data_IF_487761280331
#
_entry.id   IF_487761280331
#
_cell.length_a   1.000
_cell.length_b   1.000
_cell.length_c   1.000
_cell.angle_alpha   90.00
_cell.angle_beta   90.00
_cell.angle_gamma   90.00
#
_symmetry.space_group_name_H-M   'P 1'
#
loop_
_entity.id
_entity.type
_entity.pdbx_description
1 polymer ?
#
# COMPACT_ATOMS: atom_id res chain seq x y z
N UNK A 1 -6.96 0.02 -22.37
CA UNK A 1 -6.83 0.01 -21.02
C UNK A 1 -8.04 -0.03 -19.85
N UNK A 2 -8.50 -1.22 -19.32
CA UNK A 2 -10.03 -1.32 -18.35
C UNK A 2 -9.51 -0.60 -17.06
N UNK A 3 -10.03 0.47 -17.26
CA UNK A 3 -10.56 1.30 -16.01
C UNK A 3 -11.60 0.35 -14.75
N UNK A 4 -10.91 -0.06 -14.67
CA UNK A 4 -11.87 -0.56 -13.25
C UNK A 4 -12.57 0.24 -12.42
N UNK A 5 -13.63 0.88 -13.20
CA UNK A 5 -14.74 1.82 -12.01
C UNK A 5 -14.77 1.28 -10.68
N UNK A 6 -13.52 1.65 -9.75
CA UNK A 6 -14.24 1.25 -8.57
C UNK A 6 -15.41 2.16 -7.49
N UNK A 7 -16.53 2.10 -7.30
CA UNK A 7 -17.99 2.39 -6.59
C UNK A 7 -16.74 2.80 -5.55
N UNK A 8 -17.15 4.40 -5.32
CA UNK A 8 -16.37 4.50 -3.87
C UNK A 8 -17.62 5.85 -3.02
N UNK A 9 -18.00 5.53 -2.22
CA UNK A 9 -18.82 6.16 -1.36
C UNK A 9 -18.30 7.56 -1.31
N UNK A 10 -18.47 8.93 -1.69
CA UNK A 10 -18.11 10.20 -1.43
C UNK A 10 -19.06 11.17 -0.80
N UNK A 11 -18.77 11.38 0.58
CA UNK A 11 -19.46 12.30 0.87
C UNK A 11 -18.20 14.13 1.26
N UNK A 12 -19.14 14.73 1.03
CA UNK A 12 -18.02 16.51 1.17
C UNK A 12 -19.25 17.04 2.17
N UNK A 13 -18.14 17.42 2.82
CA UNK A 13 -18.89 18.52 3.88
C UNK A 13 -17.76 19.88 4.04
N UNK A 14 -18.37 20.83 3.44
CA UNK A 14 -18.06 22.08 3.58
C UNK A 14 -17.99 22.68 5.39
N UNK A 15 -16.76 23.38 5.22
CA UNK A 15 -17.06 24.19 6.75
C UNK A 15 -17.84 25.29 7.15
N UNK A 16 -18.47 26.09 5.81
CA UNK A 16 -19.87 27.06 5.95
C UNK A 16 -20.18 26.90 4.31
N UNK A 17 -21.41 27.05 4.04
CA UNK A 17 -22.60 26.82 3.18
C UNK A 17 -22.72 28.00 2.04
N UNK A 18 -22.17 29.26 2.81
CA UNK A 18 -21.97 30.75 2.51
C UNK A 18 -21.13 31.24 2.74
N UNK A 19 -20.57 32.05 2.29
CA UNK A 19 -19.69 33.11 2.26
C UNK A 19 -19.66 34.72 1.86
N UNK A 20 -20.04 35.01 2.79
CA UNK A 20 -19.74 36.36 2.39
C UNK A 20 -18.74 37.20 1.82
N UNK A 21 -19.41 38.51 0.63
CA UNK A 21 -18.12 39.29 -0.02
C UNK A 21 -17.98 40.17 0.56
N UNK A 22 -16.62 39.97 1.03
CA UNK A 22 -15.71 40.96 1.79
C UNK A 22 -14.27 40.70 0.90
N UNK A 23 -13.55 42.30 1.19
CA UNK A 23 -12.12 42.33 0.51
C UNK A 23 -11.28 41.67 1.49
N UNK A 24 -11.81 40.68 2.10
CA UNK A 24 -10.16 39.84 3.13
C UNK A 24 -10.20 38.71 2.81
N UNK A 25 -9.09 38.21 2.91
CA UNK A 25 -9.09 36.52 2.48
C UNK A 25 -9.90 35.75 3.19
N UNK A 26 -10.88 35.19 2.74
CA UNK A 26 -11.52 34.14 3.70
C UNK A 26 -11.28 32.30 2.93
N UNK A 27 -11.01 31.37 4.07
CA UNK A 27 -10.52 30.14 4.16
C UNK A 27 -11.80 29.28 3.94
N UNK A 28 -12.21 28.64 2.55
CA UNK A 28 -12.51 27.80 3.48
C UNK A 28 -12.31 25.89 3.34
N UNK A 29 -13.10 25.42 4.28
CA UNK A 29 -12.64 24.16 4.06
C UNK A 29 -13.51 22.61 3.59
N UNK A 30 -12.57 21.92 3.17
CA UNK A 30 -13.64 20.90 2.46
C UNK A 30 -13.28 19.32 3.42
N UNK A 31 -13.92 19.00 3.82
CA UNK A 31 -13.65 17.79 4.23
C UNK A 31 -14.39 17.01 3.24
N UNK A 32 -13.57 15.83 2.69
CA UNK A 32 -13.76 14.83 1.93
C UNK A 32 -13.74 13.56 2.43
N UNK A 33 -14.59 12.95 3.21
CA UNK A 33 -15.24 11.41 3.31
C UNK A 33 -14.99 10.50 2.19
N UNK A 34 -13.87 9.48 2.34
CA UNK A 34 -14.10 8.69 1.31
C UNK A 34 -14.32 6.96 1.87
N UNK A 35 -15.38 6.32 1.70
CA UNK A 35 -15.76 5.13 1.98
C UNK A 35 -15.54 3.71 0.94
N UNK A 36 -15.38 2.99 1.57
CA UNK A 36 -15.24 1.93 0.45
C UNK A 36 -16.89 1.43 0.26
N UNK A 37 -17.20 1.09 -1.26
CA UNK A 37 -18.49 0.75 -1.61
C UNK A 37 -18.81 -0.22 -0.68
N UNK A 38 -20.47 0.12 -0.51
CA UNK A 38 -21.55 -1.14 0.24
C UNK A 38 -21.28 -2.25 -0.52
N UNK A 39 -21.24 -2.53 -1.68
CA UNK A 39 -20.95 -4.01 -2.20
C UNK A 39 -20.20 -4.03 -2.98
N UNK A 40 -18.78 -4.71 -2.16
CA UNK A 40 -17.57 -4.61 -2.92
C UNK A 40 -17.77 -6.04 -4.11
N UNK A 41 -17.19 -5.43 -5.36
CA UNK A 41 -17.42 -6.75 -6.55
C UNK A 41 -16.75 -7.79 -6.10
N UNK A 42 -16.30 -8.24 -5.15
CA UNK A 42 -15.61 -9.57 -4.93
C UNK A 42 -13.88 -9.21 -5.39
N UNK A 43 -13.79 -8.17 -6.36
CA UNK A 43 -12.49 -8.17 -7.19
C UNK A 43 -11.13 -7.69 -6.87
N UNK A 44 -10.59 -8.18 -5.89
CA UNK A 44 -9.22 -8.15 -5.13
C UNK A 44 -8.40 -7.16 -6.14
N UNK A 45 -8.25 -6.20 -5.92
CA UNK A 45 -7.23 -4.95 -6.76
C UNK A 45 -5.55 -5.80 -7.05
N UNK A 46 -4.73 -6.22 -7.80
CA UNK A 46 -3.19 -5.97 -7.70
C UNK A 46 -2.70 -5.63 -6.52
N UNK A 47 -2.00 -5.69 -5.51
CA UNK A 47 -1.34 -4.81 -4.64
C UNK A 47 0.27 -5.07 -5.19
N UNK A 48 0.79 -3.77 -5.38
CA UNK A 48 2.24 -3.73 -5.25
C UNK A 48 3.06 -3.05 -3.90
N UNK A 49 3.67 -4.43 -3.57
CA UNK A 49 4.41 -4.45 -2.14
C UNK A 49 5.90 -4.23 -2.08
N UNK A 50 6.18 -3.55 -1.21
CA UNK A 50 7.48 -3.22 -1.16
C UNK A 50 8.14 -3.63 0.58
N UNK A 51 8.43 -5.10 0.35
CA UNK A 51 9.35 -4.93 1.90
C UNK A 51 10.73 -4.47 2.10
N UNK A 52 10.70 -3.57 2.75
CA UNK A 52 12.26 -2.99 3.72
C UNK A 52 12.70 -4.26 4.85
N UNK A 53 13.72 -5.27 4.54
CA UNK A 53 14.15 -5.13 5.68
C UNK A 53 15.36 -5.27 6.16
N UNK A 54 15.48 -5.14 7.47
CA UNK A 54 16.26 -4.31 8.58
C UNK A 54 17.54 -5.37 8.51
N UNK A 55 18.74 -5.54 8.38
CA UNK A 55 19.82 -6.56 8.34
C UNK A 55 20.84 -5.81 9.21
N UNK A 56 20.67 -5.13 9.93
CA UNK A 56 21.35 -4.91 11.38
C UNK A 56 22.04 -5.43 11.84
N UNK A 57 23.05 -5.21 12.45
CA UNK A 57 23.80 -6.36 13.53
C UNK A 57 23.13 -6.94 14.74
N UNK A 58 21.90 -6.06 15.02
CA UNK A 58 20.74 -6.50 16.12
C UNK A 58 20.15 -7.48 15.68
N UNK A 59 19.49 -7.56 14.32
CA UNK A 59 18.83 -8.56 13.47
C UNK A 59 19.01 -9.97 13.55
N UNK A 60 20.68 -10.01 13.42
CA UNK A 60 21.09 -11.40 13.26
C UNK A 60 20.79 -12.32 14.36
N UNK A 61 20.28 -13.75 13.98
CA UNK A 61 20.14 -15.03 14.13
C UNK A 61 18.71 -15.05 14.36
N UNK A 62 18.18 -15.08 15.49
CA UNK A 62 16.80 -15.54 15.74
C UNK A 62 15.69 -14.12 15.15
N UNK A 63 15.80 -13.02 15.31
CA UNK A 63 15.52 -12.29 14.91
C UNK A 63 15.00 -12.38 13.49
N UNK A 64 15.86 -12.19 12.47
CA UNK A 64 16.23 -12.21 10.85
C UNK A 64 15.25 -13.53 10.83
N UNK A 65 15.43 -14.75 11.27
CA UNK A 65 14.82 -16.33 11.07
C UNK A 65 13.22 -15.27 10.90
N UNK A 66 12.87 -15.22 12.57
CA UNK A 66 11.54 -14.81 12.05
C UNK A 66 10.61 -13.85 11.39
N UNK A 67 11.54 -13.04 10.79
CA UNK A 67 11.00 -12.06 9.72
C UNK A 67 11.13 -12.60 8.50
N UNK A 68 11.96 -13.87 8.21
CA UNK A 68 11.85 -14.88 6.96
C UNK A 68 10.42 -15.49 7.11
N UNK A 69 10.47 -15.96 8.04
CA UNK A 69 8.88 -16.67 8.44
C UNK A 69 8.23 -15.65 7.87
N UNK A 70 8.24 -14.51 8.48
CA UNK A 70 6.79 -13.70 8.81
C UNK A 70 7.11 -13.04 6.79
N UNK A 71 8.08 -12.86 6.04
CA UNK A 71 7.84 -12.72 4.61
C UNK A 71 7.20 -14.23 4.08
N UNK A 72 7.83 -15.14 4.19
CA UNK A 72 6.89 -16.44 3.94
C UNK A 72 5.15 -16.47 4.06
N UNK A 73 4.68 -15.65 5.18
CA UNK A 73 3.25 -15.65 5.64
C UNK A 73 2.89 -14.08 4.53
N UNK A 74 3.58 -13.56 4.30
CA UNK A 74 2.75 -12.28 3.50
C UNK A 74 3.05 -13.21 2.19
N UNK A 75 4.01 -13.97 1.49
CA UNK A 75 3.80 -14.15 0.25
C UNK A 75 2.97 -15.21 0.28
N UNK A 76 2.47 -16.04 1.20
CA UNK A 76 1.73 -17.19 0.78
C UNK A 76 0.23 -16.40 0.61
N UNK A 77 -0.32 -14.90 1.08
CA UNK A 77 -1.16 -14.01 1.18
C UNK A 77 -1.29 -13.17 0.04
N UNK A 78 -0.80 -13.18 -1.15
CA UNK A 78 -0.48 -12.66 -1.61
C UNK A 78 -1.09 -13.64 -3.40
N UNK A 79 -1.20 -13.20 -4.38
CA UNK A 79 -1.78 -13.62 -6.04
C UNK A 79 -0.68 -13.62 -6.70
N UNK A 80 -1.12 -14.20 -7.99
CA UNK A 80 0.15 -13.98 -9.00
C UNK A 80 0.46 -12.88 -9.75
N UNK A 81 -1.25 -12.24 -9.52
CA UNK A 81 -1.14 -10.65 -10.29
C UNK A 81 -0.51 -9.50 -9.45
N UNK A 82 -0.40 -10.41 -8.38
CA UNK A 82 0.35 -8.77 -7.49
C UNK A 82 1.75 -9.08 -7.52
N UNK A 83 2.46 -7.39 -7.44
CA UNK A 83 4.03 -7.37 -7.57
C UNK A 83 4.65 -7.15 -6.21
N UNK A 84 5.68 -7.77 -5.82
CA UNK A 84 6.45 -7.82 -4.80
C UNK A 84 7.72 -7.31 -5.12
N UNK A 85 8.32 -6.17 -4.39
CA UNK A 85 9.82 -6.36 -3.64
C UNK A 85 10.39 -6.57 -2.82
N UNK A 86 11.90 -7.18 -2.86
CA UNK A 86 12.31 -7.35 -1.24
C UNK A 86 14.04 -6.20 -1.16
N UNK A 87 14.02 -5.17 -0.66
CA UNK A 87 14.94 -5.02 0.05
C UNK A 87 15.21 -4.68 1.36
N UNK A 88 17.17 -5.02 1.12
CA UNK A 88 17.36 -5.18 2.49
C UNK A 88 17.83 -4.53 2.84
N UNK A 89 18.69 -3.74 3.73
CA UNK A 89 18.79 -2.49 4.64
C UNK A 89 19.55 -2.34 5.74
N UNK A 90 20.88 -1.55 5.57
CA UNK A 90 21.77 -1.90 6.60
C UNK A 90 22.60 0.20 6.34
N UNK A 91 23.48 -0.27 5.95
CA UNK A 91 24.31 1.10 5.83
C UNK A 91 24.25 1.34 4.26
N UNK A 92 23.58 0.53 3.41
CA UNK A 92 23.06 0.70 2.03
C UNK A 92 21.43 -0.16 1.82
N UNK A 93 20.93 0.81 1.13
CA UNK A 93 19.33 -0.34 0.33
C UNK A 93 20.08 -0.90 -0.55
N UNK A 94 19.49 -2.12 -0.51
CA UNK A 94 20.73 -3.05 -1.86
C UNK A 94 18.92 -4.22 -2.16
N UNK A 95 18.32 -4.10 -3.38
CA UNK A 95 17.32 -5.53 -4.38
C UNK A 95 18.02 -6.44 -4.07
N UNK A 96 16.89 -7.10 -3.32
CA UNK A 96 17.29 -8.73 -2.69
C UNK A 96 16.47 -9.40 -4.18
N UNK A 97 15.05 -8.44 -4.88
CA UNK A 97 14.05 -9.17 -5.34
C UNK A 97 13.90 -7.74 -5.85
N UNK A 98 13.63 -7.77 -7.38
CA UNK A 98 13.34 -6.82 -8.01
C UNK A 98 11.53 -6.79 -7.98
N UNK A 99 11.01 -5.27 -8.59
CA UNK A 99 9.71 -5.19 -8.32
C UNK A 99 9.13 -5.84 -9.70
N UNK A 100 8.62 -7.24 -9.46
CA UNK A 100 7.93 -8.32 -10.35
C UNK A 100 6.73 -8.93 -9.66
N UNK A 101 5.95 -9.15 -11.14
CA UNK A 101 4.42 -9.96 -10.50
C UNK A 101 5.10 -11.38 -9.94
N UNK A 102 4.20 -11.73 -9.01
CA UNK A 102 4.46 -12.93 -8.69
C UNK A 102 3.79 -13.77 -9.04
N UNK A 103 4.30 -14.08 -10.81
CA UNK A 103 4.02 -15.23 -11.74
C UNK A 103 4.66 -16.89 -11.06
N UNK A 104 5.90 -16.58 -10.14
CA UNK A 104 6.49 -17.99 -9.98
C UNK A 104 7.16 -17.45 -8.87
N UNK A 105 6.16 -18.32 -7.50
CA UNK A 105 6.96 -17.75 -5.97
C UNK A 105 7.97 -18.77 -5.88
N UNK A 106 8.28 -19.66 -6.58
CA UNK A 106 9.45 -20.59 -6.22
C UNK A 106 10.54 -20.02 -6.39
N UNK A 107 10.52 -18.68 -7.35
CA UNK A 107 12.08 -18.34 -7.49
C UNK A 107 12.53 -16.85 -6.34
N UNK A 108 11.67 -17.03 -5.33
CA UNK A 108 12.01 -15.89 -4.45
C UNK A 108 12.00 -16.15 -3.31
N UNK A 109 12.19 -17.66 -3.02
CA UNK A 109 12.49 -18.45 -1.68
C UNK A 109 14.12 -19.00 -1.98
#
# INVERSE_FOLDING_TARGET
>A
MKTTMVDLDIELTLSRDQIEVTDTDQRLYLLVDIRPPKQSSGQQLPLNLCLVIDRSTSMQGRRLDAVKAAVELVLDNLTPADVLSIISFSDRAEVVVPAEPLRNKATIL
#
